data_IF_305597285421
#
_entry.id   IF_305597285421
#
_cell.length_a   1.000
_cell.length_b   1.000
_cell.length_c   1.000
_cell.angle_alpha   90.00
_cell.angle_beta   90.00
_cell.angle_gamma   90.00
#
_symmetry.space_group_name_H-M   'P 1'
#
loop_
_entity.id
_entity.type
_entity.pdbx_description
1 polymer ?
#
# COMPACT_ATOMS: atom_id res chain seq x y z
N UNK A 1 13.23 -13.52 -19.09
CA UNK A 1 14.59 -13.98 -17.73
C UNK A 1 14.35 -15.46 -17.85
N UNK A 2 15.15 -16.04 -17.01
CA UNK A 2 15.29 -17.65 -16.81
C UNK A 2 14.51 -17.71 -15.44
N UNK A 3 13.76 -18.85 -14.91
CA UNK A 3 13.18 -19.00 -13.50
C UNK A 3 14.50 -18.86 -12.29
N UNK A 4 15.40 -19.31 -12.65
CA UNK A 4 16.74 -19.02 -12.01
C UNK A 4 17.11 -17.73 -11.28
N UNK A 5 17.08 -16.51 -12.81
CA UNK A 5 17.11 -15.27 -12.43
C UNK A 5 16.24 -14.72 -11.71
N UNK A 6 15.22 -15.07 -12.06
CA UNK A 6 13.62 -14.41 -11.41
C UNK A 6 13.79 -15.00 -10.09
N UNK A 7 14.40 -16.03 -9.31
CA UNK A 7 14.25 -16.69 -8.40
C UNK A 7 15.70 -16.13 -7.31
N UNK A 8 16.43 -15.65 -8.13
CA UNK A 8 17.73 -14.76 -7.33
C UNK A 8 16.87 -13.07 -7.12
N UNK A 9 16.32 -12.83 -8.02
CA UNK A 9 16.15 -11.44 -7.56
C UNK A 9 14.94 -11.06 -6.82
N UNK A 10 14.30 -12.18 -6.73
CA UNK A 10 12.98 -12.20 -5.56
C UNK A 10 13.72 -12.60 -4.45
N UNK A 11 14.53 -12.82 -4.07
CA UNK A 11 15.52 -13.52 -2.98
C UNK A 11 16.56 -11.79 -2.65
N UNK A 12 16.94 -11.02 -3.99
CA UNK A 12 17.61 -9.81 -3.45
C UNK A 12 16.62 -8.37 -3.23
N UNK A 13 15.27 -8.53 -3.40
CA UNK A 13 14.45 -7.26 -3.97
C UNK A 13 13.89 -7.18 -2.01
N UNK A 14 14.05 -5.72 -1.98
CA UNK A 14 14.09 -5.34 -0.42
C UNK A 14 12.75 -4.39 -0.43
N UNK A 15 11.70 -4.66 0.13
CA UNK A 15 10.67 -3.98 0.18
C UNK A 15 10.14 -2.51 1.13
N UNK A 16 9.41 -1.40 1.15
CA UNK A 16 9.63 -0.56 1.61
C UNK A 16 8.35 -0.23 1.46
N UNK A 17 7.43 0.29 2.86
CA UNK A 17 6.41 0.91 2.98
C UNK A 17 6.26 2.34 3.48
N UNK A 18 5.98 3.50 2.56
CA UNK A 18 5.48 4.32 3.15
C UNK A 18 3.73 4.97 3.08
N UNK A 19 3.42 5.66 4.20
CA UNK A 19 1.96 6.17 4.80
C UNK A 19 1.91 7.51 4.33
N UNK A 20 1.54 7.70 2.88
CA UNK A 20 1.03 9.31 2.23
C UNK A 20 -0.16 9.74 2.85
N UNK A 21 -0.11 10.79 2.27
CA UNK A 21 -1.38 11.93 2.77
C UNK A 21 -1.95 11.50 1.48
N UNK A 22 -3.45 11.38 2.53
CA UNK A 22 -4.71 10.93 1.08
C UNK A 22 -5.67 12.85 0.50
N UNK A 23 -5.63 12.84 -0.41
CA UNK A 23 -6.03 13.68 -0.74
C UNK A 23 -7.50 13.93 -1.35
N UNK A 24 -7.89 12.54 -1.00
CA UNK A 24 -9.58 12.21 -1.23
C UNK A 24 -10.16 12.37 -0.33
N UNK A 25 -10.92 13.10 0.17
CA UNK A 25 -12.22 13.67 0.87
C UNK A 25 -12.44 12.74 1.55
N UNK A 26 -12.66 12.92 3.40
CA UNK A 26 -13.07 11.52 4.14
C UNK A 26 -14.24 11.37 3.71
N UNK A 27 -15.15 12.85 3.75
CA UNK A 27 -16.47 12.94 3.49
C UNK A 27 -16.80 12.37 2.09
N UNK A 28 -17.87 11.15 2.32
CA UNK A 28 -18.54 10.07 1.51
C UNK A 28 -17.76 9.24 0.54
N UNK A 29 -16.41 9.10 1.17
CA UNK A 29 -15.79 8.25 0.56
C UNK A 29 -15.00 6.90 1.66
N UNK A 30 -15.04 7.42 2.89
CA UNK A 30 -15.29 6.20 4.28
C UNK A 30 -16.74 5.70 3.85
N UNK A 31 -16.13 4.24 3.81
CA UNK A 31 -17.82 3.28 3.79
C UNK A 31 -17.48 2.35 5.16
N UNK A 32 -18.41 2.51 6.12
CA UNK A 32 -18.17 1.10 7.04
C UNK A 32 -19.27 -0.32 6.67
N UNK A 33 -20.05 0.46 6.09
CA UNK A 33 -21.43 -0.72 6.16
C UNK A 33 -22.35 -0.06 4.97
N UNK A 34 -22.29 0.72 4.32
CA UNK A 34 -23.25 1.75 3.43
C UNK A 34 -24.54 2.14 4.02
N UNK A 35 -24.57 2.14 5.09
CA UNK A 35 -25.47 2.96 6.22
C UNK A 35 -24.83 4.13 6.61
N UNK A 36 -26.06 5.24 6.20
CA UNK A 36 -25.62 6.54 6.63
C UNK A 36 -25.29 7.04 7.74
N UNK A 37 -25.91 6.67 9.08
CA UNK A 37 -25.28 6.98 10.25
C UNK A 37 -24.05 5.99 10.63
N UNK A 38 -23.93 4.80 10.20
CA UNK A 38 -22.47 3.74 10.36
C UNK A 38 -21.64 4.51 9.83
N UNK A 39 -21.51 4.80 8.46
CA UNK A 39 -20.96 5.70 7.86
C UNK A 39 -19.95 6.85 8.31
N UNK A 40 -21.29 7.72 8.51
CA UNK A 40 -20.71 8.95 9.23
C UNK A 40 -20.08 9.09 10.35
N UNK A 41 -20.65 8.05 11.52
CA UNK A 41 -19.50 7.77 12.47
C UNK A 41 -18.48 7.08 11.94
N UNK A 42 -18.11 6.40 10.95
CA UNK A 42 -16.41 6.11 10.37
C UNK A 42 -15.88 7.01 9.90
N UNK A 43 -16.20 8.27 9.53
CA UNK A 43 -15.94 9.13 8.96
C UNK A 43 -15.31 10.54 9.88
N UNK A 44 -16.14 10.16 11.49
CA UNK A 44 -16.45 11.06 12.52
C UNK A 44 -14.96 9.98 13.24
N UNK A 45 -14.77 8.95 13.46
CA UNK A 45 -13.56 8.05 14.11
C UNK A 45 -12.19 8.22 13.42
N UNK A 46 -12.11 8.19 12.23
CA UNK A 46 -11.53 8.89 10.49
C UNK A 46 -10.52 10.29 11.08
N UNK A 47 -11.48 11.14 11.22
CA UNK A 47 -11.05 12.14 11.16
C UNK A 47 -10.52 12.71 12.77
N UNK A 48 -11.10 11.75 13.61
CA UNK A 48 -10.44 12.04 14.80
C UNK A 48 -8.50 11.42 15.35
N UNK A 49 -8.87 10.39 14.65
CA UNK A 49 -7.75 9.42 14.10
C UNK A 49 -6.41 10.59 13.43
N UNK A 50 -6.94 11.24 12.48
CA UNK A 50 -5.47 12.41 11.95
C UNK A 50 -6.03 13.26 12.76
N UNK A 51 -6.29 13.79 13.62
CA UNK A 51 -6.56 15.02 14.61
C UNK A 51 -5.68 14.75 15.53
N UNK A 52 -5.47 13.20 16.31
CA UNK A 52 -4.42 13.08 16.99
C UNK A 52 -3.20 12.23 16.78
N UNK A 53 -2.51 12.96 15.59
CA UNK A 53 -1.69 12.73 14.40
C UNK A 53 -1.16 10.96 14.07
N UNK A 54 -2.36 10.72 14.02
CA UNK A 54 -2.50 9.25 13.20
C UNK A 54 -2.58 9.30 11.92
N UNK A 55 -1.58 9.27 11.05
CA UNK A 55 -1.42 8.99 9.47
C UNK A 55 -2.71 7.99 8.67
N UNK A 56 -2.42 6.71 9.24
CA UNK A 56 -3.30 5.55 9.30
C UNK A 56 -4.30 5.48 9.06
N UNK A 57 -4.89 6.76 9.71
CA UNK A 57 -6.52 6.76 9.85
C UNK A 57 -7.09 7.04 8.92
N UNK A 58 -6.25 7.95 7.72
CA UNK A 58 -6.96 8.23 6.14
C UNK A 58 -5.58 8.30 5.72
N UNK A 59 -4.80 6.98 4.65
CA UNK A 59 -3.78 7.26 3.93
C UNK A 59 -3.89 6.46 3.03
N UNK A 60 -2.79 7.18 1.67
CA UNK A 60 -2.15 6.63 0.82
C UNK A 60 -1.33 5.53 0.86
N UNK A 61 -1.16 4.41 0.93
CA UNK A 61 0.05 3.36 1.30
C UNK A 61 0.22 3.07 -0.12
N UNK A 62 1.96 3.35 -0.27
CA UNK A 62 2.79 3.15 -0.72
C UNK A 62 3.65 1.71 -0.93
N UNK A 63 3.95 0.69 -1.81
CA UNK A 63 4.77 -0.09 -1.84
C UNK A 63 5.48 -0.29 -2.45
N UNK A 64 7.23 -0.47 -2.13
CA UNK A 64 8.02 -0.39 -3.27
C UNK A 64 8.86 -1.78 -3.06
N UNK A 65 9.14 -2.11 -4.05
CA UNK A 65 9.90 -3.13 -4.53
C UNK A 65 11.11 -2.44 -4.78
N UNK A 66 12.43 -2.58 -4.55
CA UNK A 66 13.83 -2.51 -5.02
C UNK A 66 14.57 -3.34 -5.55
N UNK A 67 15.08 -3.20 -6.12
CA UNK A 67 16.75 -3.95 -6.58
C UNK A 67 17.78 -3.05 -6.95
N UNK A 68 18.72 -3.20 -6.93
CA UNK A 68 19.64 -1.91 -6.88
C UNK A 68 19.42 -0.74 -7.73
N UNK A 69 19.44 -0.33 -8.43
CA UNK A 69 18.63 0.84 -8.62
C UNK A 69 17.62 1.35 -9.27
N UNK A 70 17.19 -0.15 -9.65
CA UNK A 70 15.88 -0.20 -10.29
C UNK A 70 14.99 0.00 -8.98
N UNK A 71 13.33 0.52 -9.34
CA UNK A 71 12.42 0.44 -8.20
C UNK A 71 11.13 0.24 -8.93
N UNK A 72 10.14 -0.27 -8.69
CA UNK A 72 9.01 -0.50 -8.73
C UNK A 72 7.84 -0.29 -7.66
N UNK A 73 6.53 0.62 -7.83
CA UNK A 73 5.77 0.96 -6.45
C UNK A 73 4.40 -0.06 -6.78
N UNK A 74 3.57 0.03 -6.04
CA UNK A 74 1.92 -0.40 -5.93
C UNK A 74 1.73 0.99 -5.10
N UNK A 75 0.56 1.66 -5.41
CA UNK A 75 -0.48 2.80 -4.64
C UNK A 75 -2.00 1.99 -3.86
N UNK A 76 -2.15 2.07 -3.12
CA UNK A 76 -2.97 2.28 -1.97
C UNK A 76 -4.28 3.34 -1.82
N UNK A 77 -5.30 3.59 -1.99
CA UNK A 77 -5.59 5.26 -1.49
C UNK A 77 -6.62 4.80 -1.07
N UNK A 78 -7.06 5.98 -0.33
CA UNK A 78 -8.75 5.71 0.33
C UNK A 78 -8.48 4.49 1.70
N UNK A 79 -7.72 4.63 2.29
CA UNK A 79 -7.65 3.37 3.14
C UNK A 79 -7.22 3.89 4.64
N UNK A 80 -8.39 3.20 5.48
CA UNK A 80 -8.13 3.32 7.13
C UNK A 80 -7.49 1.88 7.64
N UNK A 81 -6.50 2.30 8.92
CA UNK A 81 -6.20 1.43 9.22
C UNK A 81 -5.81 2.11 10.97
N UNK A 82 -5.27 1.30 11.84
CA UNK A 82 -5.11 1.54 13.21
C UNK A 82 -3.34 2.25 13.31
N UNK A 83 -2.57 1.12 12.35
CA UNK A 83 -1.07 1.26 12.33
C UNK A 83 -0.77 0.81 11.24
N UNK A 84 0.63 0.77 10.84
CA UNK A 84 1.61 -0.22 9.96
C UNK A 84 1.58 -1.39 9.87
N UNK A 85 1.27 -1.70 11.81
CA UNK A 85 1.49 -3.89 11.42
C UNK A 85 -0.29 -4.20 11.61
N UNK A 86 -1.23 -3.46 11.11
CA UNK A 86 -2.14 -3.86 10.79
C UNK A 86 -2.43 -3.74 9.59
N UNK A 87 -1.62 -2.69 9.12
CA UNK A 87 -1.84 -2.78 7.44
C UNK A 87 -0.83 -4.37 6.88
N UNK A 88 0.00 -4.48 7.43
CA UNK A 88 0.89 -5.74 7.67
C UNK A 88 -0.16 -6.32 7.55
N UNK A 89 -0.58 -7.22 8.24
CA UNK A 89 -1.07 -8.48 9.17
C UNK A 89 -1.57 -9.41 7.62
N UNK A 90 -1.51 -10.54 7.93
CA UNK A 90 -1.67 -11.95 7.49
C UNK A 90 -2.95 -11.75 6.74
N UNK A 91 -3.14 -11.77 5.19
CA UNK A 91 -4.51 -11.59 4.58
C UNK A 91 -4.97 -10.26 4.09
N UNK A 92 -4.17 -9.33 4.55
CA UNK A 92 -4.67 -7.92 4.15
C UNK A 92 -3.74 -7.46 2.66
N UNK A 93 -4.12 -6.00 2.14
CA UNK A 93 -3.75 -5.63 0.61
C UNK A 93 -2.06 -6.04 0.58
N UNK A 94 -1.25 -5.98 1.54
CA UNK A 94 0.27 -5.82 2.18
C UNK A 94 1.20 -6.78 0.84
N UNK A 95 0.85 -7.80 1.07
CA UNK A 95 1.25 -9.04 0.63
C UNK A 95 0.96 -9.14 -1.08
N UNK A 96 -0.02 -8.58 -1.66
CA UNK A 96 -0.57 -8.28 -2.96
C UNK A 96 -0.18 -7.17 -3.89
N UNK A 97 0.24 -6.05 -2.53
CA UNK A 97 1.13 -4.82 -3.17
C UNK A 97 2.31 -5.30 -3.83
N UNK A 98 3.17 -6.17 -2.48
CA UNK A 98 4.06 -6.61 -2.96
C UNK A 98 4.24 -7.41 -4.16
N UNK A 99 3.70 -7.99 -4.18
CA UNK A 99 3.57 -9.15 -5.64
C UNK A 99 3.58 -7.91 -6.77
N UNK A 100 2.43 -7.17 -6.92
CA UNK A 100 2.38 -6.09 -7.68
C UNK A 100 3.66 -5.40 -8.14
N UNK A 101 3.79 -4.56 -7.28
CA UNK A 101 4.99 -3.80 -7.17
C UNK A 101 6.39 -5.19 -7.84
N UNK A 102 6.88 -6.21 -7.28
CA UNK A 102 7.82 -7.08 -7.55
C UNK A 102 7.10 -7.41 -9.33
N UNK A 103 5.98 -7.56 -9.66
CA UNK A 103 5.78 -8.38 -10.97
C UNK A 103 6.40 -7.11 -12.09
N UNK A 104 5.61 -5.72 -11.59
CA UNK A 104 6.42 -4.57 -12.47
C UNK A 104 8.16 -4.62 -12.15
N UNK A 105 8.36 -4.18 -11.24
CA UNK A 105 10.05 -4.23 -11.62
C UNK A 105 10.60 -5.96 -12.14
N UNK A 106 10.16 -6.54 -12.13
CA UNK A 106 10.60 -7.67 -12.70
C UNK A 106 10.23 -7.86 -14.61
N UNK A 107 9.46 -7.09 -15.03
CA UNK A 107 8.88 -6.59 -16.19
C UNK A 107 10.15 -5.09 -16.32
N UNK A 108 10.39 -4.65 -15.78
CA UNK A 108 11.61 -3.33 -16.15
C UNK A 108 13.19 -4.15 -16.24
N UNK A 109 13.50 -4.61 -15.48
CA UNK A 109 14.60 -5.58 -15.88
C UNK A 109 14.65 -6.56 -16.77
N UNK A 110 13.62 -7.60 -17.34
CA UNK A 110 13.74 -7.86 -18.50
C UNK A 110 13.78 -6.77 -19.60
N UNK A 111 12.81 -5.66 -19.65
CA UNK A 111 12.94 -4.83 -20.86
C UNK A 111 14.69 -3.57 -20.84
N UNK A 112 15.32 -3.94 -19.45
CA UNK A 112 17.14 -3.51 -19.68
C UNK A 112 17.92 -4.21 -19.81
N UNK A 113 17.47 -5.88 -19.92
CA UNK A 113 18.64 -7.14 -20.51
C UNK A 113 18.40 -7.13 -21.49
N UNK A 114 17.71 -6.47 -22.43
CA UNK A 114 18.03 -6.63 -24.07
C UNK A 114 19.09 -6.11 -24.96
#
# INVERSE_FOLDING_TARGET
MTSEQIARVRSEVEFSIECEEEHIPIEGNVSASGNADDDLAAEALVRSGLESGNPWAWCCVKVTAKWRELEASDYLGACTYESETEFCAEGGYFQDMQSEALATLLGQIENVQI
#
